data_IF_935841570736
#
_entry.id   IF_935841570736
#
_cell.length_a   1.000
_cell.length_b   1.000
_cell.length_c   1.000
_cell.angle_alpha   90.00
_cell.angle_beta   90.00
_cell.angle_gamma   90.00
#
_symmetry.space_group_name_H-M   'P 1'
#
loop_
_entity.id
_entity.type
_entity.pdbx_description
1 polymer ?
#
# COMPACT_ATOMS: atom_id res chain seq x y z
N UNK A 1 3.71 7.30 9.19
CA UNK A 1 4.34 8.42 8.43
C UNK A 1 2.86 10.07 8.89
N UNK A 2 3.48 10.74 8.90
CA UNK A 2 2.54 11.86 9.20
C UNK A 2 3.55 13.29 9.23
N UNK A 3 3.78 14.06 8.27
CA UNK A 3 3.99 15.30 8.26
C UNK A 3 3.23 16.23 8.27
N UNK A 4 3.96 17.66 8.32
CA UNK A 4 3.37 18.89 8.22
C UNK A 4 3.32 18.97 7.24
N UNK A 5 2.08 19.62 6.48
CA UNK A 5 1.84 19.81 4.84
C UNK A 5 0.76 21.17 5.40
N UNK A 6 0.76 21.90 4.18
CA UNK A 6 0.67 23.38 3.71
C UNK A 6 -1.03 22.37 2.72
N UNK A 7 -2.25 23.22 2.94
CA UNK A 7 -3.46 22.88 2.41
C UNK A 7 -4.38 23.94 2.55
N UNK A 8 -4.98 24.34 1.43
CA UNK A 8 -6.18 24.85 1.03
C UNK A 8 -7.70 24.60 0.71
N UNK A 9 -8.12 25.00 2.15
CA UNK A 9 -9.81 24.60 2.40
C UNK A 9 -10.49 25.51 1.64
N UNK A 10 -10.35 25.87 0.82
CA UNK A 10 -11.32 26.79 -0.16
C UNK A 10 -12.36 25.60 -1.00
N UNK A 11 -11.21 24.30 -1.82
CA UNK A 11 -12.67 23.62 -2.00
C UNK A 11 -13.06 22.60 -1.30
N UNK A 12 -12.52 22.40 0.00
CA UNK A 12 -12.74 21.08 0.69
C UNK A 12 -14.25 22.14 1.49
N UNK A 13 -14.13 23.29 1.79
CA UNK A 13 -15.73 23.61 2.50
C UNK A 13 -17.16 23.89 1.10
N UNK A 14 -16.41 24.36 -0.03
CA UNK A 14 -17.39 24.94 -0.75
C UNK A 14 -18.13 23.37 -2.12
N UNK A 15 -17.28 22.34 -1.79
CA UNK A 15 -17.81 20.99 -1.94
C UNK A 15 -17.94 20.17 -1.08
N UNK A 16 -17.94 20.17 0.29
CA UNK A 16 -17.84 19.41 1.72
C UNK A 16 -17.26 18.36 1.25
N UNK A 17 -16.04 18.26 1.14
CA UNK A 17 -15.27 17.50 0.95
C UNK A 17 -14.82 16.67 2.31
N UNK A 18 -14.16 15.54 2.64
CA UNK A 18 -13.77 15.03 3.51
C UNK A 18 -12.38 14.53 3.74
N UNK A 19 -11.08 15.32 4.49
CA UNK A 19 -9.88 13.97 4.53
C UNK A 19 -9.67 13.88 5.78
N UNK A 20 -9.57 12.10 5.25
CA UNK A 20 -9.30 11.12 5.94
C UNK A 20 -8.28 10.76 6.35
N UNK A 21 -7.32 10.49 7.40
CA UNK A 21 -6.22 10.06 8.20
C UNK A 21 -6.51 8.71 7.47
N UNK A 22 -6.23 7.44 7.00
CA UNK A 22 -6.02 5.58 7.43
C UNK A 22 -4.14 5.24 7.13
N UNK A 23 -4.11 4.30 8.29
CA UNK A 23 -2.95 3.48 7.96
C UNK A 23 -3.51 2.09 8.46
N UNK A 24 -2.78 1.35 8.19
CA UNK A 24 -2.65 -0.53 8.10
C UNK A 24 -3.44 -0.46 9.58
N UNK A 25 -2.93 0.41 10.80
CA UNK A 25 -3.00 -0.09 12.19
C UNK A 25 -4.16 0.46 12.49
N UNK A 26 -4.67 1.01 12.07
CA UNK A 26 -6.89 1.76 12.42
C UNK A 26 -7.63 0.96 11.72
N UNK A 27 -7.01 0.03 10.48
CA UNK A 27 -8.22 -0.72 9.66
C UNK A 27 -8.47 -1.99 10.63
N UNK A 28 -10.16 -1.75 10.78
CA UNK A 28 -10.66 -3.66 11.05
C UNK A 28 -10.08 -4.96 10.63
N UNK A 29 -9.62 -6.02 11.25
CA UNK A 29 -9.36 -6.88 11.21
C UNK A 29 -9.97 -7.78 9.88
N UNK A 30 -11.26 -7.49 10.00
CA UNK A 30 -12.49 -7.84 8.66
C UNK A 30 -12.37 -6.95 7.66
N UNK A 31 -11.14 -6.05 7.56
CA UNK A 31 -11.00 -5.09 6.01
C UNK A 31 -9.81 -6.21 5.31
N UNK A 32 -8.98 -6.91 6.35
CA UNK A 32 -7.87 -7.79 5.62
C UNK A 32 -8.93 -9.45 5.36
N UNK A 33 -9.64 -9.63 6.34
CA UNK A 33 -10.37 -10.74 5.98
C UNK A 33 -11.32 -10.66 4.06
N UNK A 34 -11.58 -9.60 4.43
CA UNK A 34 -11.98 -9.15 3.11
C UNK A 34 -11.39 -9.06 1.66
N UNK A 35 -10.07 -8.52 1.75
CA UNK A 35 -9.30 -8.53 1.01
C UNK A 35 -8.69 -10.04 0.63
N UNK A 36 -8.60 -10.93 1.72
CA UNK A 36 -8.15 -11.75 1.61
C UNK A 36 -9.02 -13.14 0.55
N UNK A 37 -10.75 -12.87 0.78
CA UNK A 37 -11.82 -13.31 0.30
C UNK A 37 -11.83 -12.52 -1.39
N UNK A 38 -11.14 -11.77 -1.52
CA UNK A 38 -11.52 -10.95 -2.84
C UNK A 38 -10.22 -11.69 -3.42
N UNK A 39 -8.84 -11.93 -3.03
CA UNK A 39 -8.07 -12.92 -3.88
C UNK A 39 -8.35 -13.90 -3.95
N UNK A 40 -9.06 -14.14 -2.97
CA UNK A 40 -9.46 -16.60 -3.02
C UNK A 40 -10.44 -16.80 -4.14
N UNK A 41 -11.43 -15.62 -4.52
CA UNK A 41 -12.07 -15.56 -5.16
C UNK A 41 -11.30 -15.30 -6.51
N UNK A 42 -10.66 -14.84 -6.93
CA UNK A 42 -9.86 -14.26 -8.41
C UNK A 42 -10.45 -12.70 -8.71
N UNK A 43 -11.32 -12.36 -7.70
CA UNK A 43 -11.73 -10.62 -8.07
C UNK A 43 -10.99 -9.62 -7.81
N UNK A 44 -9.53 -9.81 -7.04
CA UNK A 44 -8.55 -9.01 -6.89
C UNK A 44 -7.13 -9.74 -6.96
N UNK A 45 -6.63 -9.20 -7.97
CA UNK A 45 -5.17 -10.03 -7.99
C UNK A 45 -3.57 -9.11 -7.95
N UNK A 46 -3.27 -9.41 -7.04
CA UNK A 46 -2.33 -8.55 -6.33
C UNK A 46 -1.09 -8.48 -7.59
N UNK A 47 -0.36 -7.33 -7.53
CA UNK A 47 0.57 -6.64 -9.19
C UNK A 47 1.91 -7.25 -7.91
N UNK A 48 2.66 -8.61 -8.67
CA UNK A 48 4.11 -8.97 -8.30
C UNK A 48 4.76 -8.36 -9.12
N UNK A 49 5.67 -7.81 -9.02
CA UNK A 49 7.13 -7.23 -9.95
C UNK A 49 8.00 -8.65 -10.01
N UNK A 50 8.26 -8.67 -8.69
CA UNK A 50 9.63 -9.51 -8.42
C UNK A 50 9.69 -10.09 -7.07
N UNK A 51 9.98 -11.50 -7.47
CA UNK A 51 10.07 -12.56 -6.08
C UNK A 51 11.56 -12.54 -6.19
N UNK A 52 12.53 -12.37 -5.17
CA UNK A 52 13.69 -12.69 -4.90
C UNK A 52 13.83 -13.97 -3.69
N UNK A 53 14.97 -14.52 -3.44
CA UNK A 53 15.40 -15.48 -2.71
C UNK A 53 16.11 -14.69 -1.45
N UNK A 54 15.56 -15.02 0.06
CA UNK A 54 15.64 -14.21 1.11
C UNK A 54 17.09 -13.47 1.26
N UNK A 55 17.72 -15.03 0.44
CA UNK A 55 19.40 -14.34 0.76
C UNK A 55 19.82 -12.72 -0.28
N UNK A 56 19.02 -12.52 -1.36
CA UNK A 56 18.51 -11.61 -2.16
C UNK A 56 18.13 -10.31 -1.23
N UNK A 57 17.89 -10.04 0.10
CA UNK A 57 16.86 -9.08 0.87
C UNK A 57 17.65 -7.79 0.42
N UNK A 58 19.13 -7.64 0.26
CA UNK A 58 19.51 -6.08 0.08
C UNK A 58 19.48 -5.68 -0.80
N UNK A 59 19.15 -7.16 -2.14
CA UNK A 59 19.03 -6.45 -4.00
C UNK A 59 17.46 -5.89 -3.75
N UNK A 60 16.84 -6.52 -3.40
CA UNK A 60 14.85 -6.22 -2.95
C UNK A 60 14.50 -4.78 -2.28
N UNK A 61 15.63 -4.35 -1.42
CA UNK A 61 15.78 -3.30 -0.70
C UNK A 61 16.09 -2.29 -1.64
N UNK A 62 17.06 -2.09 -2.70
CA UNK A 62 17.48 -1.52 -3.48
C UNK A 62 16.41 -1.20 -4.55
N UNK A 63 15.99 -2.15 -4.91
CA UNK A 63 14.92 -1.70 -5.86
C UNK A 63 13.72 -0.93 -5.05
N UNK A 64 13.56 -1.07 -3.89
CA UNK A 64 12.41 -0.39 -3.75
C UNK A 64 12.76 1.16 -3.27
N UNK A 65 14.05 1.50 -2.60
CA UNK A 65 14.82 2.57 -2.59
C UNK A 65 14.94 3.47 -4.17
N UNK A 66 15.49 2.92 -5.14
CA UNK A 66 15.03 3.19 -6.44
C UNK A 66 13.82 3.16 -6.99
N UNK A 67 12.99 2.92 -6.40
CA UNK A 67 11.89 3.19 -6.67
C UNK A 67 11.48 2.37 -8.29
N UNK A 68 11.92 1.33 -7.93
CA UNK A 68 12.29 0.74 -9.90
C UNK A 68 11.05 -0.32 -10.06
N UNK A 69 10.76 -0.98 -8.88
CA UNK A 69 9.50 -1.69 -9.28
C UNK A 69 8.36 -1.30 -9.19
N UNK A 70 7.20 -1.88 -10.32
CA UNK A 70 5.88 -1.44 -10.59
C UNK A 70 5.30 -1.89 -9.33
N UNK A 71 4.85 -3.55 -9.14
CA UNK A 71 4.24 -4.13 -7.89
C UNK A 71 5.00 -4.37 -7.03
N UNK A 72 4.50 -5.05 -5.88
CA UNK A 72 4.83 -5.69 -5.16
C UNK A 72 6.16 -6.55 -5.11
N UNK A 73 7.30 -6.62 -4.06
CA UNK A 73 8.21 -7.36 -4.19
C UNK A 73 7.92 -8.41 -2.98
N UNK A 74 8.57 -9.72 -3.48
CA UNK A 74 8.43 -10.95 -2.68
C UNK A 74 9.43 -11.40 -1.91
N UNK A 75 9.36 -11.46 -0.97
CA UNK A 75 11.15 -12.43 -0.19
C UNK A 75 10.60 -13.47 -0.31
N UNK A 76 11.28 -14.72 -0.69
CA UNK A 76 10.65 -16.12 -0.95
C UNK A 76 11.81 -16.91 0.18
N UNK A 77 11.10 -17.44 1.39
CA UNK A 77 12.08 -18.28 1.91
C UNK A 77 13.25 -18.37 1.83
#
# INVERSE_FOLDING_TARGET
GGGQTTFNFGPVIVRDLSVLGVTVFNAPRSNLINVINLVSLGRLKPVIDKRLPLSEAAAAQKLLEDRSQFGKVILNP
#
